data_IF_012052548950
#
_entry.id   IF_012052548950
#
_cell.length_a   1.000
_cell.length_b   1.000
_cell.length_c   1.000
_cell.angle_alpha   90.00
_cell.angle_beta   90.00
_cell.angle_gamma   90.00
#
_symmetry.space_group_name_H-M   'P 1'
#
loop_
_entity.id
_entity.type
_entity.pdbx_description
1 polymer ?
#
# COMPACT_ATOMS: atom_id res chain seq x y z
N UNK A 1 18.63 21.67 41.81
CA UNK A 1 19.12 20.22 41.51
C UNK A 1 18.06 19.54 40.83
N UNK A 2 17.74 19.87 39.86
CA UNK A 2 16.92 18.72 38.90
C UNK A 2 17.59 17.38 38.14
N UNK A 3 17.30 16.23 39.51
CA UNK A 3 17.46 14.90 38.68
C UNK A 3 16.50 14.65 37.97
N UNK A 4 16.91 14.36 36.83
CA UNK A 4 16.18 13.96 35.81
C UNK A 4 16.18 12.34 36.16
N UNK A 5 15.27 12.07 36.58
CA UNK A 5 15.42 10.28 36.71
C UNK A 5 15.96 9.61 35.12
N UNK A 6 17.46 8.95 35.57
CA UNK A 6 18.27 8.35 34.64
C UNK A 6 18.11 6.55 34.62
N UNK A 7 16.99 6.37 34.34
CA UNK A 7 16.19 5.29 34.43
C UNK A 7 16.69 4.13 33.05
N UNK A 8 17.81 3.51 33.20
CA UNK A 8 17.93 2.55 31.76
C UNK A 8 16.80 1.36 31.41
N UNK A 9 16.22 0.78 32.69
CA UNK A 9 15.54 -0.56 32.33
C UNK A 9 14.33 -0.49 31.51
N UNK A 10 13.21 1.08 31.21
CA UNK A 10 12.78 1.51 30.09
C UNK A 10 13.30 0.83 28.79
N UNK A 11 13.87 1.76 28.83
CA UNK A 11 15.16 1.95 27.52
C UNK A 11 15.03 0.37 26.76
N UNK A 12 15.99 -0.12 27.95
CA UNK A 12 16.45 -1.67 27.38
C UNK A 12 15.21 -2.89 27.01
N UNK A 13 14.17 -2.17 27.77
CA UNK A 13 13.15 -3.01 27.43
C UNK A 13 12.52 -2.58 25.80
N UNK A 14 12.38 -1.53 25.71
CA UNK A 14 12.22 -0.70 24.40
C UNK A 14 13.12 -1.69 23.11
N UNK A 15 14.32 -1.51 23.44
CA UNK A 15 15.33 -1.80 22.64
C UNK A 15 15.31 -3.43 22.51
N UNK A 16 15.06 -4.51 23.10
CA UNK A 16 14.78 -5.54 22.71
C UNK A 16 13.12 -5.89 22.71
N UNK A 17 12.16 -4.95 22.44
CA UNK A 17 11.36 -5.34 21.72
C UNK A 17 11.27 -5.37 20.47
N UNK A 18 10.05 -6.02 19.56
CA UNK A 18 9.96 -6.50 18.42
C UNK A 18 9.90 -5.12 17.74
N UNK A 19 9.56 -4.67 17.81
CA UNK A 19 9.71 -3.00 17.11
C UNK A 19 10.76 -2.78 16.62
N UNK A 20 12.11 -2.71 17.75
CA UNK A 20 13.24 -2.69 16.78
C UNK A 20 13.96 -3.57 16.00
N UNK A 21 13.47 -3.16 14.52
CA UNK A 21 14.15 -3.31 13.31
C UNK A 21 15.38 -3.38 13.19
N UNK A 22 16.31 -3.88 11.90
CA UNK A 22 17.83 -4.42 11.62
C UNK A 22 18.08 -2.15 10.93
N UNK A 23 17.04 -2.15 10.17
CA UNK A 23 17.49 -0.69 10.00
C UNK A 23 17.37 0.59 10.95
N UNK A 24 16.78 0.33 12.00
CA UNK A 24 16.30 1.40 12.88
C UNK A 24 17.84 1.43 14.28
N UNK A 25 18.50 -0.13 14.69
CA UNK A 25 19.46 -0.54 15.09
C UNK A 25 20.51 -0.03 14.71
N UNK A 26 20.60 -0.09 13.17
CA UNK A 26 21.70 0.59 12.14
C UNK A 26 21.93 1.90 12.13
N UNK A 27 21.00 2.41 12.26
CA UNK A 27 20.44 4.21 12.02
C UNK A 27 20.67 4.69 13.47
N UNK A 28 20.57 4.03 14.55
CA UNK A 28 20.70 4.36 15.68
C UNK A 28 22.33 3.93 16.52
N UNK A 29 22.84 3.27 15.63
CA UNK A 29 24.45 3.05 16.27
C UNK A 29 24.95 4.22 14.77
N UNK A 30 24.77 4.52 14.20
CA UNK A 30 25.10 5.25 13.20
C UNK A 30 25.34 6.57 13.45
N UNK A 31 23.81 7.33 14.11
CA UNK A 31 23.84 8.57 15.07
C UNK A 31 24.45 8.48 16.32
N UNK A 32 24.95 7.52 17.00
CA UNK A 32 25.87 7.74 18.43
C UNK A 32 26.96 7.22 17.95
N UNK A 33 27.43 6.92 16.76
CA UNK A 33 28.54 6.52 16.05
C UNK A 33 29.40 4.94 16.89
N UNK A 34 28.54 4.46 17.41
CA UNK A 34 28.78 2.89 17.60
C UNK A 34 29.24 2.52 16.17
N UNK A 35 30.02 1.13 16.41
CA UNK A 35 30.66 0.77 14.82
C UNK A 35 29.50 -0.69 14.60
N UNK A 36 29.04 -0.60 13.40
CA UNK A 36 27.92 -1.65 13.22
C UNK A 36 27.98 -2.39 11.95
N UNK A 37 29.12 -2.18 10.92
CA UNK A 37 29.43 -3.33 10.03
C UNK A 37 29.36 -4.52 10.46
N UNK A 38 28.73 -5.75 9.43
CA UNK A 38 28.52 -6.98 9.70
C UNK A 38 28.20 -7.97 11.04
N UNK A 39 27.85 -6.64 11.78
CA UNK A 39 26.71 -6.91 13.25
C UNK A 39 25.07 -7.52 13.08
N UNK A 40 25.37 -8.75 13.97
CA UNK A 40 23.66 -9.29 13.92
C UNK A 40 22.91 -8.13 14.79
N UNK A 41 21.85 -8.58 14.99
CA UNK A 41 20.48 -7.62 15.40
C UNK A 41 21.04 -7.49 17.05
N UNK A 42 21.26 -9.07 17.48
CA UNK A 42 21.93 -9.16 18.75
C UNK A 42 22.68 -8.57 19.74
N UNK A 43 24.01 -7.87 18.37
CA UNK A 43 25.26 -7.37 18.87
C UNK A 43 24.70 -5.74 19.20
N UNK A 44 24.16 -5.60 18.13
CA UNK A 44 23.67 -4.25 17.85
C UNK A 44 22.69 -3.79 19.08
N UNK A 45 21.80 -4.41 19.32
CA UNK A 45 21.19 -4.19 20.89
C UNK A 45 22.00 -4.12 21.86
N UNK A 46 22.88 -4.75 21.99
CA UNK A 46 23.97 -5.28 23.25
C UNK A 46 24.90 -3.77 23.21
N UNK A 47 25.27 -3.31 21.98
CA UNK A 47 26.29 -2.41 21.56
C UNK A 47 25.04 -1.01 22.44
N UNK A 48 24.05 -1.17 21.69
CA UNK A 48 23.42 0.09 22.27
C UNK A 48 23.16 0.42 23.57
N UNK A 49 22.54 -1.06 24.62
CA UNK A 49 22.23 -0.89 25.93
C UNK A 49 23.61 -0.59 26.42
N UNK A 50 25.10 -1.05 26.29
CA UNK A 50 26.05 -0.82 26.99
C UNK A 50 26.89 0.73 26.82
N UNK A 51 26.34 1.32 25.32
CA UNK A 51 26.03 3.26 25.62
C UNK A 51 25.33 3.74 26.27
N UNK A 52 23.66 3.03 26.72
CA UNK A 52 22.41 3.70 27.87
C UNK A 52 22.84 3.73 28.58
N UNK A 53 23.91 2.47 29.44
CA UNK A 53 24.39 2.52 30.66
C UNK A 53 25.34 3.09 30.85
N UNK A 54 26.34 3.42 29.93
CA UNK A 54 27.33 4.35 30.04
C UNK A 54 27.47 5.28 30.35
N UNK A 55 25.93 6.38 29.45
CA UNK A 55 25.98 7.36 29.61
C UNK A 55 24.69 7.62 30.89
N UNK A 56 24.12 6.71 32.04
CA UNK A 56 23.89 6.34 33.17
C UNK A 56 25.03 6.78 34.30
N UNK A 57 25.71 6.10 33.88
CA UNK A 57 27.05 6.27 34.60
C UNK A 57 28.05 7.48 34.39
N UNK A 58 27.94 8.23 33.46
CA UNK A 58 28.51 9.85 33.27
C UNK A 58 27.70 10.29 34.08
N UNK A 59 26.20 10.21 33.94
CA UNK A 59 25.42 11.42 34.24
C UNK A 59 25.02 12.00 32.93
N UNK A 60 25.09 11.83 31.80
CA UNK A 60 25.17 12.63 31.41
C UNK A 60 23.83 12.48 30.47
N UNK A 61 22.85 13.29 30.72
CA UNK A 61 21.28 13.59 30.40
C UNK A 61 20.98 14.30 29.11
N UNK A 62 21.87 14.63 28.47
CA UNK A 62 21.36 15.10 27.20
C UNK A 62 21.61 13.90 26.01
N UNK A 63 22.80 12.98 26.39
CA UNK A 63 22.85 12.14 25.70
C UNK A 63 21.74 10.60 25.71
N UNK A 64 21.42 10.84 26.87
CA UNK A 64 20.66 10.01 27.88
C UNK A 64 19.11 9.83 26.77
N UNK A 65 18.79 11.38 27.06
CA UNK A 65 17.58 11.87 26.17
C UNK A 65 17.78 11.96 24.59
N UNK A 66 18.65 11.77 24.08
CA UNK A 66 18.65 11.55 22.72
C UNK A 66 18.30 10.11 22.55
N UNK A 67 19.05 9.33 22.79
CA UNK A 67 18.93 7.92 22.50
C UNK A 67 17.37 7.41 23.43
N UNK A 68 17.12 8.49 24.29
CA UNK A 68 15.39 7.95 24.60
C UNK A 68 14.56 8.33 23.66
N UNK A 69 14.91 9.45 22.94
CA UNK A 69 14.05 9.94 22.03
C UNK A 69 14.04 9.13 20.69
N UNK A 70 15.45 8.91 20.37
CA UNK A 70 15.37 7.63 19.15
C UNK A 70 15.18 6.04 19.65
N UNK A 71 15.04 5.82 20.14
CA UNK A 71 14.30 4.17 20.48
C UNK A 71 12.70 4.38 20.74
N UNK A 72 11.51 6.03 21.13
CA UNK A 72 10.51 6.17 21.15
C UNK A 72 9.96 6.19 19.83
N UNK A 73 11.14 7.02 19.26
CA UNK A 73 10.35 6.89 17.53
C UNK A 73 11.85 6.95 16.51
N UNK A 74 11.88 5.34 16.54
CA UNK A 74 12.98 5.04 15.82
C UNK A 74 13.10 5.19 13.93
N UNK A 75 12.02 5.60 13.52
CA UNK A 75 12.01 6.59 12.24
C UNK A 75 13.15 8.10 12.30
N UNK A 76 12.89 8.61 13.45
CA UNK A 76 13.82 9.75 13.87
C UNK A 76 15.29 9.25 13.24
N UNK A 77 15.79 8.59 14.26
CA UNK A 77 16.67 7.84 13.35
C UNK A 77 17.09 7.41 12.13
N UNK A 78 16.40 7.91 11.62
CA UNK A 78 16.78 7.09 9.62
C UNK A 78 17.05 8.57 9.42
N UNK A 79 16.99 9.93 9.73
CA UNK A 79 17.03 11.28 9.42
C UNK A 79 17.85 12.46 10.01
N UNK A 80 19.05 11.81 10.52
CA UNK A 80 20.20 12.28 10.94
C UNK A 80 20.85 13.56 10.68
N UNK A 81 20.06 14.81 10.49
CA UNK A 81 19.81 15.98 10.24
C UNK A 81 19.04 17.08 10.09
N UNK A 82 18.22 17.56 10.89
CA UNK A 82 17.05 18.31 10.32
C UNK A 82 16.48 19.02 11.86
N UNK A 83 17.07 19.44 11.79
CA UNK A 83 16.46 20.67 13.31
C UNK A 83 15.23 21.34 12.77
N UNK A 84 13.99 20.71 13.85
CA UNK A 84 13.16 21.18 14.21
C UNK A 84 13.03 22.27 14.81
N UNK A 85 13.00 23.59 14.24
CA UNK A 85 12.39 24.80 14.62
C UNK A 85 11.05 24.42 15.04
N UNK A 86 10.10 24.97 16.11
CA UNK A 86 9.15 24.67 16.39
C UNK A 86 7.95 25.16 15.48
N UNK A 87 6.77 24.69 15.06
CA UNK A 87 5.98 24.55 13.95
C UNK A 87 5.84 25.83 13.63
N UNK A 88 6.41 26.30 12.59
CA UNK A 88 5.61 27.56 11.55
C UNK A 88 5.30 27.00 10.42
N UNK A 89 4.07 27.56 10.04
CA UNK A 89 3.42 27.35 8.58
C UNK A 89 4.58 27.45 7.44
N UNK A 90 4.73 26.60 6.64
CA UNK A 90 5.42 27.12 5.23
C UNK A 90 4.29 27.82 4.66
N UNK A 91 5.19 29.41 3.66
CA UNK A 91 4.47 30.08 3.01
C UNK A 91 3.83 29.61 2.08
N UNK A 92 2.42 29.91 1.78
CA UNK A 92 1.96 29.67 0.17
C UNK A 92 2.61 29.79 -0.78
N UNK A 93 3.01 29.37 -2.00
CA UNK A 93 3.59 29.77 -3.02
C UNK A 93 2.67 30.66 -3.52
N UNK A 94 2.60 32.05 -4.44
CA UNK A 94 1.71 33.18 -4.39
C UNK A 94 1.58 32.08 -5.90
N UNK A 95 0.14 32.03 -5.79
CA UNK A 95 -0.91 31.40 -6.61
C UNK A 95 -1.00 32.98 -7.75
N UNK A 96 -1.14 32.82 -9.60
CA UNK A 96 -1.61 34.40 -10.01
C UNK A 96 -3.21 34.26 -9.63
N UNK A 97 -3.76 35.75 -9.59
CA UNK A 97 -4.91 36.01 -9.34
C UNK A 97 -6.24 35.63 -10.34
N UNK A 98 -7.17 34.85 -10.31
CA UNK A 98 -7.92 34.87 -11.52
C UNK A 98 -8.53 36.30 -11.47
N UNK A 99 -9.18 36.84 -12.36
CA UNK A 99 -9.55 38.18 -12.82
C UNK A 99 -11.58 37.55 -12.82
N UNK A 100 -12.14 38.48 -11.79
CA UNK A 100 -13.71 38.37 -11.77
C UNK A 100 -14.31 37.49 -12.27
N UNK A 101 -15.40 36.67 -12.06
CA UNK A 101 -16.33 36.33 -12.03
C UNK A 101 -16.69 35.20 -12.59
N UNK A 102 -16.89 33.50 -12.03
CA UNK A 102 -18.32 33.18 -12.42
C UNK A 102 -17.81 32.54 -10.95
N UNK A 103 -19.00 32.97 -10.29
CA UNK A 103 -19.64 31.77 -9.27
C UNK A 103 -20.16 30.46 -9.71
N UNK A 104 -19.74 29.30 -9.14
CA UNK A 104 -20.11 28.23 -8.90
C UNK A 104 -20.80 27.89 -7.86
N UNK A 105 -22.40 27.25 -8.24
CA UNK A 105 -23.49 27.37 -7.58
C UNK A 105 -23.15 26.35 -6.54
N UNK A 106 -23.11 27.13 -5.22
CA UNK A 106 -23.27 26.37 -3.72
C UNK A 106 -24.52 25.97 -3.70
N UNK A 107 -24.65 24.58 -3.95
CA UNK A 107 -26.42 23.93 -3.63
C UNK A 107 -26.17 24.01 -2.38
N UNK A 108 -27.25 25.15 -1.90
CA UNK A 108 -28.09 25.64 -0.73
C UNK A 108 -29.18 24.22 -0.79
N UNK A 109 -28.73 23.39 -0.42
CA UNK A 109 -30.06 22.60 -0.05
C UNK A 109 -30.60 22.50 1.49
N UNK A 110 -32.14 23.02 1.17
CA UNK A 110 -32.99 23.43 2.60
C UNK A 110 -33.12 21.88 3.14
N UNK A 111 -32.46 22.04 4.54
CA UNK A 111 -32.86 21.56 5.28
C UNK A 111 -32.96 19.95 5.70
N UNK A 112 -31.11 19.21 5.97
CA UNK A 112 -31.58 18.06 6.64
C UNK A 112 -30.04 17.69 7.33
N UNK A 113 -29.71 17.84 8.16
CA UNK A 113 -28.63 17.63 8.85
C UNK A 113 -27.31 18.44 8.52
N UNK A 114 -26.57 19.02 9.72
CA UNK A 114 -25.23 19.39 9.56
C UNK A 114 -24.52 18.16 9.94
N UNK A 115 -24.04 17.47 8.46
CA UNK A 115 -22.81 16.52 8.60
C UNK A 115 -21.50 17.54 8.50
N UNK A 116 -20.62 17.43 9.70
CA UNK A 116 -19.73 18.27 9.17
C UNK A 116 -18.86 17.84 8.09
N UNK A 117 -18.35 18.62 7.65
CA UNK A 117 -17.56 19.06 6.32
C UNK A 117 -16.17 18.62 6.34
N UNK A 118 -15.82 17.26 5.83
CA UNK A 118 -14.47 16.80 5.97
C UNK A 118 -13.45 17.06 4.76
N UNK A 119 -12.45 17.85 4.95
CA UNK A 119 -11.40 18.15 3.91
C UNK A 119 -10.43 17.41 3.84
N UNK A 120 -10.72 16.46 2.68
CA UNK A 120 -9.84 15.22 2.63
C UNK A 120 -8.74 15.77 1.52
N UNK A 121 -7.44 15.11 1.61
CA UNK A 121 -6.24 15.15 1.00
C UNK A 121 -6.90 14.68 -0.69
N UNK A 122 -6.25 15.33 -1.94
CA UNK A 122 -6.51 15.82 -2.52
C UNK A 122 -6.07 14.34 -3.53
N UNK A 123 -6.97 13.19 -4.45
CA UNK A 123 -6.14 12.35 -5.24
C UNK A 123 -6.35 12.45 -7.07
N UNK A 124 -5.06 12.60 -7.15
CA UNK A 124 -5.15 12.25 -9.04
C UNK A 124 -6.11 11.31 -9.72
N UNK A 125 -6.42 10.43 -8.68
CA UNK A 125 -6.97 9.23 -9.37
C UNK A 125 -8.86 8.96 -9.01
N UNK A 126 -9.11 9.92 -8.47
CA UNK A 126 -10.46 10.01 -8.19
C UNK A 126 -10.71 12.02 -7.58
N UNK A 127 -12.24 12.31 -8.10
CA UNK A 127 -12.28 13.35 -7.33
C UNK A 127 -13.48 12.62 -6.76
N UNK A 128 -13.87 13.68 -5.17
CA UNK A 128 -15.36 13.13 -4.77
C UNK A 128 -16.34 14.39 -5.08
N UNK A 129 -17.51 13.68 -5.63
CA UNK A 129 -18.44 14.05 -6.33
C UNK A 129 -19.37 14.47 -4.88
N UNK A 130 -19.86 13.22 -3.86
CA UNK A 130 -20.93 13.30 -3.13
C UNK A 130 -21.34 12.78 -2.12
N UNK A 131 -20.81 13.09 -0.87
CA UNK A 131 -21.44 11.78 0.51
C UNK A 131 -22.54 11.69 0.25
N UNK A 132 -22.69 10.33 0.72
CA UNK A 132 -23.64 9.18 0.74
C UNK A 132 -24.18 8.54 1.76
N UNK A 133 -25.34 8.41 2.40
CA UNK A 133 -25.63 8.45 3.66
C UNK A 133 -25.12 8.68 4.43
N UNK A 134 -25.04 8.58 6.21
CA UNK A 134 -25.20 9.50 7.40
C UNK A 134 -23.53 8.69 7.45
N UNK A 135 -22.85 10.06 8.18
CA UNK A 135 -21.69 9.71 9.40
C UNK A 135 -21.96 8.38 9.96
N UNK A 136 -21.19 7.32 10.07
CA UNK A 136 -21.03 6.56 11.14
C UNK A 136 -19.77 6.30 12.43
N UNK A 137 -20.28 6.55 13.60
CA UNK A 137 -18.69 6.00 14.49
C UNK A 137 -18.84 5.03 14.92
N UNK A 138 -17.29 4.45 14.89
CA UNK A 138 -16.65 2.91 15.15
C UNK A 138 -16.14 3.00 16.16
N UNK A 139 -16.49 3.48 17.67
CA UNK A 139 -15.95 3.25 18.60
C UNK A 139 -14.53 2.29 18.54
N UNK A 140 -13.25 3.13 19.73
CA UNK A 140 -12.22 2.47 19.79
C UNK A 140 -12.48 0.70 20.20
N UNK A 141 -11.93 -0.22 19.59
CA UNK A 141 -12.62 -1.66 19.47
C UNK A 141 -12.09 -2.16 21.13
N UNK A 142 -13.77 -2.40 21.64
CA UNK A 142 -13.66 -3.25 23.31
C UNK A 142 -13.58 -5.10 22.88
N UNK A 143 -13.84 -5.16 21.41
CA UNK A 143 -14.37 -6.73 21.22
C UNK A 143 -13.31 -6.90 19.70
N UNK A 144 -13.37 -7.93 19.48
CA UNK A 144 -12.32 -8.72 18.53
C UNK A 144 -13.23 -7.86 16.78
N UNK A 145 -14.35 -7.73 17.03
CA UNK A 145 -15.15 -7.38 15.97
C UNK A 145 -16.34 -6.43 15.84
N UNK A 146 -16.19 -5.39 15.31
CA UNK A 146 -17.05 -4.63 15.25
C UNK A 146 -17.33 -4.48 13.74
N UNK A 147 -19.16 -3.83 13.62
CA UNK A 147 -20.18 -4.26 12.70
C UNK A 147 -20.77 -2.86 12.29
N UNK A 148 -20.30 -2.16 11.12
CA UNK A 148 -20.96 -0.60 11.36
C UNK A 148 -21.69 -0.77 9.97
N UNK A 149 -23.26 -0.76 9.96
CA UNK A 149 -23.61 -0.55 8.73
C UNK A 149 -24.29 1.10 8.09
N UNK A 150 -24.25 0.73 7.00
CA UNK A 150 -24.16 2.26 6.10
C UNK A 150 -25.62 1.69 4.95
N UNK A 151 -26.97 2.17 5.26
CA UNK A 151 -27.73 1.82 4.28
C UNK A 151 -28.04 3.18 3.20
N UNK A 152 -28.18 3.11 2.55
CA UNK A 152 -28.46 3.90 1.04
C UNK A 152 -29.41 3.13 0.11
N UNK A 153 -30.30 4.23 -0.14
CA UNK A 153 -31.51 4.20 -1.06
C UNK A 153 -31.19 4.80 -2.35
N UNK A 154 -31.48 4.20 -3.07
CA UNK A 154 -31.31 4.71 -4.55
C UNK A 154 -32.08 6.15 -4.60
N UNK A 155 -32.86 5.57 -4.32
CA UNK A 155 -34.46 7.37 -4.38
C UNK A 155 -33.85 7.89 -3.58
N UNK A 156 -33.25 8.39 -2.66
CA UNK A 156 -32.70 9.11 -1.83
C UNK A 156 -31.28 9.93 -2.63
N UNK A 157 -31.01 9.65 -3.63
CA UNK A 157 -29.48 9.79 -4.14
C UNK A 157 -29.59 9.91 -5.66
N UNK A 158 -30.17 11.01 -6.12
CA UNK A 158 -30.33 10.93 -7.54
C UNK A 158 -29.38 10.70 -8.87
N UNK A 159 -27.84 11.11 -7.51
CA UNK A 159 -26.61 10.86 -8.80
C UNK A 159 -25.81 9.44 -8.69
N UNK A 160 -26.64 8.36 -7.82
CA UNK A 160 -26.50 6.74 -8.13
C UNK A 160 -27.23 6.20 -8.90
N UNK A 161 -28.36 6.83 -9.54
CA UNK A 161 -28.57 6.69 -11.31
C UNK A 161 -27.96 6.84 -12.11
N UNK A 162 -26.71 7.70 -12.06
CA UNK A 162 -25.87 8.05 -13.65
C UNK A 162 -24.77 6.70 -13.24
N UNK A 163 -24.48 5.94 -12.19
CA UNK A 163 -23.87 4.50 -11.85
C UNK A 163 -23.33 3.86 -12.89
N UNK A 164 -24.85 4.08 -13.74
CA UNK A 164 -25.04 2.80 -14.83
C UNK A 164 -24.79 3.40 -16.37
N UNK A 165 -24.81 4.44 -16.15
CA UNK A 165 -24.79 5.57 -17.68
C UNK A 165 -23.07 6.12 -17.47
N UNK A 166 -22.31 6.18 -16.40
CA UNK A 166 -21.09 6.60 -16.13
C UNK A 166 -20.35 6.12 -15.21
N UNK A 167 -19.28 5.23 -16.65
CA UNK A 167 -18.72 3.90 -15.76
C UNK A 167 -17.60 4.59 -15.26
N UNK A 168 -16.86 5.69 -14.94
CA UNK A 168 -16.38 6.16 -14.56
C UNK A 168 -16.61 6.79 -12.48
N UNK A 169 -17.98 6.91 -12.73
CA UNK A 169 -18.59 6.60 -11.39
C UNK A 169 -18.03 5.47 -10.65
N UNK A 170 -17.56 5.76 -9.13
CA UNK A 170 -17.80 4.98 -8.08
C UNK A 170 -18.13 5.10 -6.24
N UNK A 171 -18.46 4.04 -6.00
CA UNK A 171 -19.31 4.44 -4.85
C UNK A 171 -17.74 4.02 -3.88
N UNK A 172 -17.48 4.45 -2.94
CA UNK A 172 -16.55 4.25 -1.86
C UNK A 172 -16.49 4.84 -0.94
N UNK A 173 -16.14 3.15 0.14
CA UNK A 173 -16.24 4.16 1.66
C UNK A 173 -14.83 5.08 2.01
N UNK A 174 -14.83 5.85 2.63
CA UNK A 174 -14.16 6.84 3.25
C UNK A 174 -13.92 6.64 4.88
N UNK A 175 -12.81 7.16 5.05
CA UNK A 175 -12.34 6.42 6.57
C UNK A 175 -11.56 7.50 7.31
N UNK A 176 -12.03 8.14 8.47
CA UNK A 176 -10.83 9.29 8.95
C UNK A 176 -11.05 9.10 10.64
N UNK A 177 -9.34 9.25 11.42
CA UNK A 177 -10.05 9.10 13.02
C UNK A 177 -9.98 11.06 13.39
N UNK A 178 -10.07 11.79 12.90
CA UNK A 178 -10.57 13.40 13.46
C UNK A 178 -11.12 14.09 12.69
N UNK A 179 -12.74 14.00 13.21
CA UNK A 179 -13.62 15.20 12.78
C UNK A 179 -13.73 16.67 12.49
N UNK A 180 -12.46 17.06 13.65
CA UNK A 180 -12.55 18.00 14.18
C UNK A 180 -11.24 18.81 14.02
N UNK A 181 -10.16 18.33 12.74
CA UNK A 181 -9.44 18.08 12.04
C UNK A 181 -9.44 19.69 11.00
N UNK A 182 -9.00 20.92 11.72
CA UNK A 182 -8.90 22.11 10.60
C UNK A 182 -7.95 21.74 9.16
N UNK A 183 -7.29 21.02 9.24
CA UNK A 183 -6.58 20.11 8.00
C UNK A 183 -7.01 19.25 7.16
N UNK A 184 -6.34 18.59 5.92
CA UNK A 184 -6.80 18.15 5.19
C UNK A 184 -6.45 16.43 5.87
N UNK A 185 -7.49 15.59 5.83
CA UNK A 185 -7.34 14.72 6.26
C UNK A 185 -6.68 13.63 5.57
N UNK A 186 -6.20 12.77 6.04
CA UNK A 186 -5.88 11.08 4.77
C UNK A 186 -7.27 9.95 4.65
N UNK A 187 -7.26 9.38 3.97
CA UNK A 187 -8.49 8.07 3.96
C UNK A 187 -7.46 7.35 5.11
N UNK A 188 -7.73 6.48 6.48
CA UNK A 188 -7.00 5.77 6.66
C UNK A 188 -8.23 4.96 7.51
N UNK A 189 -8.36 3.70 7.34
CA UNK A 189 -9.39 2.32 7.64
C UNK A 189 -8.48 1.85 9.12
N UNK A 190 -9.17 1.39 9.93
CA UNK A 190 -8.45 0.87 10.94
C UNK A 190 -7.52 -0.39 10.49
N UNK A 191 -6.46 -0.60 11.49
CA UNK A 191 -6.05 -1.60 11.40
C UNK A 191 -6.61 -2.67 12.54
N UNK A 192 -6.09 -3.95 13.02
CA UNK A 192 -6.45 -4.93 13.12
C UNK A 192 -6.59 -5.01 14.75
N UNK A 193 -5.91 -3.84 15.90
CA UNK A 193 -5.46 -3.35 16.41
C UNK A 193 -5.92 -2.42 17.01
N UNK A 194 -5.96 -1.29 16.30
CA UNK A 194 -6.75 0.25 16.99
C UNK A 194 -7.69 0.35 17.74
N UNK A 195 -7.04 1.50 18.96
CA UNK A 195 -7.39 1.93 19.87
C UNK A 195 -7.80 3.33 19.65
N UNK A 196 -8.20 3.52 18.38
CA UNK A 196 -9.12 5.31 18.48
C UNK A 196 -10.27 4.59 17.71
N UNK A 197 -11.00 5.67 17.81
CA UNK A 197 -12.56 5.95 17.33
C UNK A 197 -12.30 6.33 15.82
N UNK A 198 -12.70 5.69 14.93
CA UNK A 198 -12.96 5.93 13.55
C UNK A 198 -14.45 6.29 13.01
N UNK A 199 -13.96 7.12 12.15
CA UNK A 199 -15.79 7.24 11.32
C UNK A 199 -15.80 7.33 9.93
N UNK A 200 -16.78 6.52 9.50
CA UNK A 200 -17.12 6.07 8.06
C UNK A 200 -18.26 6.44 7.41
N UNK A 201 -17.78 6.92 6.32
CA UNK A 201 -18.37 7.79 5.21
C UNK A 201 -18.49 6.97 3.69
N UNK A 202 -19.49 7.49 3.46
CA UNK A 202 -19.94 6.83 1.61
C UNK A 202 -19.61 8.18 0.50
N UNK A 203 -19.12 7.69 -0.11
CA UNK A 203 -18.88 8.85 -1.35
C UNK A 203 -18.85 8.57 -2.60
N UNK A 204 -19.74 9.30 -3.53
CA UNK A 204 -19.45 9.00 -4.81
C UNK A 204 -18.18 9.58 -5.50
N UNK A 205 -17.43 9.02 -6.01
CA UNK A 205 -16.51 9.47 -6.76
C UNK A 205 -16.55 9.63 -8.36
N UNK A 206 -15.62 10.74 -9.15
CA UNK A 206 -14.96 10.36 -10.07
C UNK A 206 -13.43 9.95 -9.88
N UNK A 207 -13.82 8.76 -10.85
CA UNK A 207 -12.34 7.83 -11.07
C UNK A 207 -11.53 8.31 -12.40
N UNK A 208 -10.23 8.16 -12.39
CA UNK A 208 -9.68 8.62 -13.45
C UNK A 208 -8.94 7.99 -14.00
N UNK A 209 -8.76 7.43 -15.10
CA UNK A 209 -8.03 5.83 -15.17
C UNK A 209 -5.80 6.40 -15.40
N UNK A 210 -5.18 5.45 -14.98
CA UNK A 210 -4.13 5.39 -14.96
C UNK A 210 -3.17 5.76 -16.34
N UNK A 211 -3.82 5.56 -17.39
CA UNK A 211 -3.76 5.90 -18.96
C UNK A 211 -4.03 7.23 -19.39
N UNK A 212 -4.96 8.06 -18.60
CA UNK A 212 -5.01 9.32 -18.64
C UNK A 212 -4.62 10.32 -17.94
N UNK A 213 -3.84 9.89 -16.88
CA UNK A 213 -2.69 10.28 -15.57
C UNK A 213 -1.48 10.42 -16.32
N UNK A 214 -1.50 8.98 -17.01
CA UNK A 214 0.00 9.02 -17.69
C UNK A 214 0.09 9.94 -19.02
N UNK A 215 -1.49 10.33 -19.82
CA UNK A 215 -1.40 11.13 -20.90
C UNK A 215 -0.90 12.92 -19.92
N UNK A 216 -1.42 12.95 -18.90
CA UNK A 216 -1.24 14.15 -18.34
C UNK A 216 -0.33 14.43 -18.10
N UNK A 217 0.79 13.74 -17.43
CA UNK A 217 2.51 13.77 -17.35
C UNK A 217 2.90 13.72 -18.29
N UNK A 218 3.06 12.77 -19.29
CA UNK A 218 3.85 13.10 -21.02
C UNK A 218 3.29 14.60 -21.44
N UNK A 219 2.13 15.11 -21.34
CA UNK A 219 1.64 16.72 -22.04
C UNK A 219 2.25 17.82 -21.03
N UNK A 220 2.74 17.25 -19.65
CA UNK A 220 2.75 18.05 -18.42
C UNK A 220 4.28 18.74 -18.23
N UNK A 221 4.91 18.69 -17.04
CA UNK A 221 6.41 19.07 -16.89
C UNK A 221 7.32 18.28 -18.04
N UNK A 222 7.95 18.98 -18.25
CA UNK A 222 9.55 18.55 -19.02
C UNK A 222 10.66 18.69 -18.09
N UNK A 223 11.59 17.92 -18.16
CA UNK A 223 13.17 18.05 -18.10
C UNK A 223 13.69 17.98 -18.96
N UNK A 224 13.92 19.56 -20.00
CA UNK A 224 14.34 19.19 -20.99
C UNK A 224 16.03 19.05 -21.27
N UNK A 225 16.60 18.60 -22.64
CA UNK A 225 17.43 17.49 -22.45
C UNK A 225 19.11 18.32 -22.62
N UNK A 226 18.75 19.47 -22.40
CA UNK A 226 19.52 20.48 -22.77
C UNK A 226 19.86 20.92 -21.34
N UNK A 227 18.70 20.91 -20.47
CA UNK A 227 18.38 21.42 -18.98
C UNK A 227 19.91 20.04 -18.08
N UNK A 228 19.51 19.20 -18.44
CA UNK A 228 19.65 17.63 -17.89
C UNK A 228 20.78 17.57 -18.44
N UNK A 229 21.76 17.95 -19.55
CA UNK A 229 23.54 17.84 -19.95
C UNK A 229 24.08 19.05 -18.93
N UNK A 230 23.19 20.06 -19.13
CA UNK A 230 23.69 21.53 -18.66
C UNK A 230 24.38 21.05 -16.88
N UNK A 231 23.39 20.12 -16.14
CA UNK A 231 22.99 19.98 -14.83
C UNK A 231 24.52 18.73 -14.87
N UNK A 232 24.62 17.64 -15.33
CA UNK A 232 25.72 17.20 -15.74
C UNK A 232 27.40 17.74 -15.85
N UNK A 233 27.28 18.27 -17.02
CA UNK A 233 28.49 19.13 -17.00
C UNK A 233 28.88 20.06 -15.99
N UNK A 234 28.25 20.59 -15.42
CA UNK A 234 28.05 21.63 -14.78
C UNK A 234 28.47 20.45 -12.54
N UNK A 235 28.00 19.83 -12.50
CA UNK A 235 28.75 18.91 -11.81
C UNK A 235 30.25 17.77 -12.31
N UNK A 236 30.33 17.65 -13.42
CA UNK A 236 31.53 17.22 -14.23
C UNK A 236 32.15 18.25 -13.37
N UNK A 237 32.60 19.54 -13.99
CA UNK A 237 33.25 20.72 -13.89
C UNK A 237 34.04 21.15 -12.16
N UNK A 238 33.33 20.20 -11.54
CA UNK A 238 33.84 20.46 -9.85
C UNK A 238 35.63 20.02 -10.06
N UNK A 239 36.52 20.92 -8.95
CA UNK A 239 37.86 20.18 -9.25
C UNK A 239 37.70 19.57 -8.24
N UNK A 240 37.12 19.46 -7.26
CA UNK A 240 36.88 18.28 -6.32
C UNK A 240 36.84 16.95 -6.13
N UNK A 241 36.33 16.35 -8.01
CA UNK A 241 34.94 15.17 -8.24
C UNK A 241 35.75 14.94 -9.08
N UNK A 242 36.18 13.55 -9.43
CA UNK A 242 36.71 13.02 -10.69
C UNK A 242 35.51 12.50 -11.42
N UNK A 243 35.40 13.31 -12.59
CA UNK A 243 34.13 13.03 -13.19
C UNK A 243 34.39 11.53 -14.01
N UNK A 244 33.18 10.29 -13.61
CA UNK A 244 33.40 8.98 -14.30
C UNK A 244 32.21 9.06 -15.32
N UNK A 245 32.52 8.02 -16.04
CA UNK A 245 31.09 7.87 -17.23
C UNK A 245 30.33 6.98 -16.22
N UNK A 246 29.27 6.88 -16.27
CA UNK A 246 28.03 6.81 -15.63
C UNK A 246 26.84 5.71 -16.44
N UNK A 247 26.74 4.36 -16.44
CA UNK A 247 26.01 3.10 -16.54
C UNK A 247 24.44 3.36 -15.98
N UNK A 248 23.89 3.96 -17.09
CA UNK A 248 22.11 4.34 -16.98
C UNK A 248 20.92 2.91 -17.51
N UNK A 249 20.42 2.22 -16.72
CA UNK A 249 19.63 1.75 -17.33
C UNK A 249 18.35 2.12 -17.97
N UNK A 250 17.81 1.69 -18.91
CA UNK A 250 16.22 1.77 -19.75
C UNK A 250 15.54 1.10 -19.29
N UNK A 251 15.17 0.41 -18.33
CA UNK A 251 14.21 -0.38 -17.67
C UNK A 251 13.82 0.12 -16.29
N UNK A 252 12.62 0.32 -16.09
CA UNK A 252 12.25 0.83 -15.05
C UNK A 252 12.71 -0.14 -13.73
N UNK A 253 12.97 0.74 -12.56
CA UNK A 253 13.20 -0.22 -11.76
C UNK A 253 11.97 -0.85 -11.26
N UNK A 254 10.55 -0.06 -10.96
CA UNK A 254 9.45 -0.61 -10.58
C UNK A 254 8.80 -2.04 -11.40
N UNK A 255 8.87 -2.36 -12.81
CA UNK A 255 8.30 -3.11 -13.70
C UNK A 255 9.82 -3.71 -13.89
N UNK A 256 10.71 -3.39 -13.75
CA UNK A 256 12.06 -4.49 -14.84
C UNK A 256 11.94 -4.35 -16.33
N UNK A 257 10.55 -3.86 -16.81
CA UNK A 257 10.32 -3.68 -18.08
C UNK A 257 10.92 -2.42 -18.73
N UNK A 258 11.25 -2.45 -20.31
CA UNK A 258 11.76 -0.82 -20.67
C UNK A 258 11.10 -0.11 -20.52
N UNK A 259 11.47 1.20 -20.12
CA UNK A 259 10.61 2.33 -19.97
C UNK A 259 9.74 2.69 -21.02
N UNK A 260 8.64 3.45 -21.37
CA UNK A 260 7.92 3.43 -22.54
C UNK A 260 7.93 5.13 -22.65
N UNK A 261 7.21 5.95 -21.09
CA UNK A 261 7.46 7.13 -20.90
C UNK A 261 8.33 7.52 -19.60
N UNK A 262 9.50 7.75 -19.84
CA UNK A 262 10.64 7.82 -18.32
C UNK A 262 10.21 9.07 -17.77
N UNK A 263 10.07 9.03 -16.38
CA UNK A 263 9.88 10.55 -15.68
C UNK A 263 10.65 10.30 -14.32
N UNK A 264 10.93 11.27 -13.75
CA UNK A 264 10.82 11.85 -12.51
C UNK A 264 10.55 13.26 -11.67
N UNK A 265 10.86 13.19 -10.62
CA UNK A 265 9.97 14.61 -10.03
C UNK A 265 11.16 15.51 -10.17
N UNK A 266 10.97 16.76 -10.14
CA UNK A 266 11.65 18.11 -10.56
C UNK A 266 12.54 18.12 -9.38
N UNK A 267 12.48 17.55 -8.15
CA UNK A 267 12.92 17.26 -6.80
C UNK A 267 13.95 16.75 -7.39
N UNK A 268 14.41 15.62 -8.03
CA UNK A 268 15.48 14.47 -7.76
C UNK A 268 16.65 14.96 -8.54
N UNK A 269 17.61 14.43 -7.98
CA UNK A 269 19.13 14.91 -8.16
C UNK A 269 19.98 13.97 -9.18
N UNK A 270 19.16 12.65 -9.48
CA UNK A 270 19.50 11.34 -10.30
C UNK A 270 19.27 11.66 -11.60
N UNK A 271 20.01 11.05 -12.51
CA UNK A 271 19.55 10.68 -13.45
C UNK A 271 18.55 9.42 -14.35
N UNK A 272 18.21 8.56 -13.34
CA UNK A 272 18.29 7.10 -13.91
C UNK A 272 16.42 7.46 -13.49
N UNK A 273 15.65 7.34 -14.46
CA UNK A 273 14.35 7.33 -14.83
C UNK A 273 13.58 6.23 -14.06
N UNK A 274 11.78 6.40 -13.78
CA UNK A 274 11.32 5.36 -13.70
C UNK A 274 10.14 5.35 -14.89
N UNK A 275 9.28 4.20 -15.51
CA UNK A 275 8.26 4.47 -16.08
C UNK A 275 7.29 5.23 -15.03
N UNK A 276 6.33 6.17 -16.08
CA UNK A 276 5.01 6.63 -15.54
C UNK A 276 3.96 5.66 -15.11
N UNK A 277 3.85 4.93 -16.11
CA UNK A 277 2.21 3.83 -16.04
C UNK A 277 2.69 3.34 -14.46
N UNK A 278 3.89 2.42 -14.78
CA UNK A 278 4.35 1.73 -13.06
C UNK A 278 4.03 2.20 -12.12
N UNK A 279 5.05 3.96 -12.51
CA UNK A 279 4.31 4.47 -10.76
C UNK A 279 3.15 4.84 -10.66
N UNK A 280 2.27 5.30 -11.21
CA UNK A 280 1.35 5.68 -11.17
C UNK A 280 0.37 4.44 -10.60
N UNK A 281 0.49 3.16 -11.56
CA UNK A 281 -0.21 1.93 -10.34
C UNK A 281 0.50 1.73 -8.93
N UNK A 282 1.74 1.73 -9.13
CA UNK A 282 1.98 1.54 -7.50
C UNK A 282 1.37 2.32 -6.64
N UNK A 283 1.29 4.11 -6.77
CA UNK A 283 0.92 4.86 -6.35
C UNK A 283 -0.64 4.71 -5.88
N UNK A 284 -1.82 3.94 -6.94
CA UNK A 284 -2.84 3.65 -7.11
C UNK A 284 -3.21 2.54 -5.50
N UNK A 285 -2.31 1.71 -5.88
CA UNK A 285 -2.27 0.78 -4.79
C UNK A 285 -1.86 1.17 -3.33
N UNK A 286 -1.11 2.12 -3.07
CA UNK A 286 -0.64 2.94 -1.47
C UNK A 286 0.05 4.23 -2.11
N UNK A 287 -0.74 5.09 -1.86
CA UNK A 287 -0.03 6.53 -2.30
C UNK A 287 0.90 6.67 -1.59
N UNK A 288 1.95 6.89 -1.45
CA UNK A 288 3.39 7.25 -1.18
C UNK A 288 3.89 8.28 -1.27
N UNK A 289 3.68 9.21 -2.91
CA UNK A 289 4.46 9.85 -3.77
C UNK A 289 5.79 9.98 -3.01
N UNK A 290 6.77 8.84 -3.27
CA UNK A 290 8.08 9.13 -3.14
C UNK A 290 8.77 8.18 -4.26
N UNK A 291 9.74 9.32 -4.78
CA UNK A 291 10.65 8.40 -5.63
C UNK A 291 11.25 7.07 -5.39
N UNK A 292 10.86 6.01 -6.19
CA UNK A 292 11.07 4.41 -5.73
C UNK A 292 13.01 4.61 -5.87
N UNK A 293 13.67 5.37 -6.43
CA UNK A 293 15.10 5.41 -6.70
C UNK A 293 16.19 6.33 -5.54
N UNK A 294 15.22 7.45 -4.91
CA UNK A 294 15.64 8.47 -3.91
C UNK A 294 15.04 8.70 -3.11
N UNK A 295 13.68 8.30 -2.71
CA UNK A 295 12.68 8.95 -1.77
C UNK A 295 12.81 10.47 -1.36
N UNK A 296 12.92 11.34 -2.66
CA UNK A 296 12.73 12.09 -2.20
C UNK A 296 11.60 12.59 -2.82
N UNK A 297 10.22 13.54 -2.28
CA UNK A 297 8.80 13.55 -2.55
C UNK A 297 8.72 14.00 -3.94
N UNK A 298 7.99 12.88 -4.96
CA UNK A 298 7.56 12.74 -6.44
C UNK A 298 6.10 12.91 -6.05
N UNK A 299 5.08 13.91 -5.72
CA UNK A 299 3.29 13.94 -6.09
C UNK A 299 3.36 14.38 -7.74
N UNK A 300 2.13 13.94 -7.92
CA UNK A 300 1.76 14.13 -9.25
C UNK A 300 2.28 15.31 -9.79
N UNK A 301 2.16 16.19 -9.32
CA UNK A 301 2.44 17.40 -9.81
C UNK A 301 3.70 18.17 -9.97
N UNK A 302 4.39 17.09 -9.42
CA UNK A 302 6.12 17.14 -9.63
C UNK A 302 6.88 16.81 -10.67
N UNK A 303 5.75 15.52 -10.81
CA UNK A 303 6.23 14.58 -11.89
C UNK A 303 6.32 15.41 -13.48
N UNK A 304 7.59 14.80 -13.98
CA UNK A 304 7.90 15.43 -15.46
C UNK A 304 8.62 14.24 -16.26
N UNK A 305 8.22 14.77 -17.30
CA UNK A 305 8.71 13.80 -18.35
C UNK A 305 10.65 14.02 -18.71
N UNK A 306 11.28 13.27 -18.61
CA UNK A 306 12.52 13.20 -18.96
C UNK A 306 13.29 13.47 -20.09
N UNK A 307 13.16 14.39 -20.41
CA UNK A 307 13.56 14.58 -22.32
C UNK A 307 14.75 13.70 -22.57
N UNK A 308 15.78 14.40 -21.74
CA UNK A 308 17.50 13.44 -22.58
C UNK A 308 17.14 12.27 -22.61
N UNK A 309 16.39 11.21 -21.77
CA UNK A 309 16.29 10.04 -20.73
C UNK A 309 15.23 9.50 -22.23
N UNK A 310 14.36 10.34 -22.80
CA UNK A 310 13.12 9.85 -23.62
C UNK A 310 13.92 10.06 -24.89
N UNK A 311 14.64 11.02 -25.39
CA UNK A 311 15.59 10.53 -26.55
C UNK A 311 16.69 9.27 -26.88
N UNK A 312 17.00 9.09 -25.47
CA UNK A 312 17.71 7.53 -25.36
C UNK A 312 17.10 6.51 -25.20
N UNK A 313 16.06 6.44 -25.00
CA UNK A 313 15.04 5.30 -25.41
C UNK A 313 14.75 5.11 -26.76
N UNK A 314 14.24 6.41 -27.23
CA UNK A 314 13.80 6.70 -28.62
C UNK A 314 15.13 6.00 -29.97
N UNK A 315 16.13 6.83 -29.55
CA UNK A 315 17.35 6.23 -30.53
C UNK A 315 17.87 5.08 -30.03
N UNK A 316 17.33 3.95 -29.35
CA UNK A 316 18.32 2.86 -28.98
C UNK A 316 16.93 1.47 -29.19
N UNK A 317 17.65 0.64 -29.85
CA UNK A 317 16.97 -0.66 -29.99
C UNK A 317 15.95 -0.97 -28.94
N UNK A 318 15.15 -1.89 -28.76
CA UNK A 318 13.95 -2.39 -27.41
C UNK A 318 15.20 -3.67 -27.21
N UNK A 319 16.13 -4.12 -27.70
CA UNK A 319 17.03 -4.84 -27.20
C UNK A 319 18.34 -4.56 -26.20
N UNK A 320 18.54 -3.20 -26.11
CA UNK A 320 19.70 -2.42 -25.79
C UNK A 320 19.37 -1.78 -24.39
N UNK A 321 19.18 -2.87 -23.13
CA UNK A 321 18.62 -2.56 -21.30
C UNK A 321 19.72 -1.04 -21.10
N UNK A 322 20.96 -0.77 -21.40
CA UNK A 322 21.66 0.14 -20.35
C UNK A 322 22.43 0.92 -21.60
N UNK A 323 22.60 2.33 -21.51
CA UNK A 323 24.24 3.09 -21.99
C UNK A 323 24.94 3.55 -21.12
N UNK A 324 25.97 4.11 -21.93
CA UNK A 324 27.28 4.70 -20.53
C UNK A 324 26.86 6.00 -21.43
N UNK A 325 26.75 7.16 -19.81
CA UNK A 325 26.58 8.32 -20.02
C UNK A 325 28.05 9.01 -19.94
N UNK A 326 28.97 9.69 -20.69
CA UNK A 326 29.78 10.79 -20.27
C UNK A 326 29.79 11.85 -19.73
N UNK A 327 30.92 12.26 -19.24
CA UNK A 327 30.74 13.50 -18.36
C UNK A 327 29.68 14.83 -19.24
N UNK A 328 30.56 14.74 -20.33
CA UNK A 328 29.76 16.28 -21.28
C UNK A 328 27.99 15.83 -21.67
N UNK A 329 27.88 14.51 -21.02
CA UNK A 329 26.00 14.20 -21.65
C UNK A 329 26.20 13.37 -22.71
N UNK A 330 26.86 13.07 -23.48
CA UNK A 330 27.08 11.85 -24.57
C UNK A 330 26.86 10.79 -24.08
N UNK A 331 25.88 9.88 -25.06
CA UNK A 331 26.10 8.83 -24.44
C UNK A 331 25.91 7.54 -25.47
N UNK A 332 26.51 6.37 -25.45
CA UNK A 332 27.28 5.05 -26.33
C UNK A 332 26.46 3.85 -25.72
N UNK A 333 26.31 3.26 -26.95
CA UNK A 333 25.58 1.83 -26.60
C UNK A 333 26.89 0.82 -26.27
N UNK A 334 27.22 0.25 -25.12
CA UNK A 334 28.48 -0.59 -24.97
C UNK A 334 28.40 -1.36 -25.38
N UNK A 335 28.70 -1.54 -26.57
CA UNK A 335 28.93 -2.88 -27.74
C UNK A 335 30.22 -3.63 -26.92
N UNK A 336 30.05 -4.02 -26.02
CA UNK A 336 31.13 -5.54 -26.22
C UNK A 336 30.56 -6.46 -27.15
N UNK A 337 30.58 -6.53 -28.20
CA UNK A 337 30.80 -7.50 -28.78
C UNK A 337 32.23 -8.89 -28.28
N UNK A 338 31.57 -10.00 -27.69
CA UNK A 338 32.48 -11.32 -27.20
C UNK A 338 33.73 -11.12 -28.40
N UNK A 339 35.17 -10.09 -28.43
CA UNK A 339 35.97 -10.21 -29.62
C UNK A 339 36.02 -11.82 -29.32
N UNK A 340 36.62 -11.86 -30.67
CA UNK A 340 36.75 -13.28 -30.53
C UNK A 340 38.42 -13.25 -29.77
N UNK A 341 39.15 -13.59 -28.67
CA UNK A 341 40.43 -14.26 -28.11
C UNK A 341 41.00 -14.86 -29.25
N UNK A 342 41.54 -14.00 -30.28
CA UNK A 342 42.86 -15.03 -30.70
C UNK A 342 43.84 -15.43 -29.92
N UNK A 343 44.54 -16.05 -29.50
CA UNK A 343 46.12 -16.82 -28.78
C UNK A 343 45.70 -17.74 -27.33
N UNK A 344 45.45 -18.92 -27.89
CA UNK A 344 46.42 -19.95 -27.43
C UNK A 344 47.22 -19.70 -26.45
N UNK A 345 46.85 -20.48 -24.76
CA UNK A 345 47.83 -21.32 -24.64
C UNK A 345 46.70 -22.20 -23.65
N UNK A 346 47.01 -23.31 -23.76
CA UNK A 346 46.94 -24.97 -23.52
C UNK A 346 46.89 -24.55 -22.26
N UNK A 347 45.94 -25.05 -21.20
CA UNK A 347 46.06 -25.93 -19.96
C UNK A 347 44.66 -26.57 -19.52
N UNK A 348 45.13 -27.59 -19.71
CA UNK A 348 44.38 -28.78 -19.26
C UNK A 348 44.31 -29.41 -17.90
N UNK A 349 43.23 -28.72 -17.18
CA UNK A 349 42.84 -29.45 -16.10
C UNK A 349 41.42 -29.48 -16.43
N UNK A 350 41.56 -30.94 -16.12
CA UNK A 350 40.05 -31.90 -16.11
C UNK A 350 39.46 -31.45 -14.58
N UNK A 351 37.87 -31.41 -15.15
CA UNK A 351 36.64 -31.61 -13.84
C UNK A 351 36.68 -31.10 -12.19
N UNK A 352 35.72 -30.03 -12.39
CA UNK A 352 34.27 -30.78 -11.77
C UNK A 352 33.89 -29.30 -12.34
N UNK A 353 32.44 -29.64 -12.55
CA UNK A 353 31.13 -28.91 -13.07
C UNK A 353 30.32 -29.00 -11.84
N UNK A 354 29.74 -28.14 -11.58
CA UNK A 354 28.27 -27.72 -10.76
C UNK A 354 28.19 -26.16 -10.80
N UNK A 355 28.08 -25.90 -12.31
CA UNK A 355 27.14 -24.53 -12.31
C UNK A 355 25.63 -24.73 -12.65
N UNK A 356 25.25 -24.48 -11.59
CA UNK A 356 23.85 -24.08 -11.13
C UNK A 356 23.21 -23.43 -12.27
N UNK A 357 22.82 -23.30 -13.32
CA UNK A 357 22.36 -22.57 -14.64
C UNK A 357 20.92 -22.70 -14.31
N UNK A 358 20.27 -21.67 -13.26
CA UNK A 358 18.29 -21.69 -13.25
C UNK A 358 17.80 -20.82 -14.41
N UNK A 359 17.67 -20.59 -15.64
CA UNK A 359 16.67 -20.65 -16.08
C UNK A 359 15.54 -21.40 -16.31
N UNK A 360 14.40 -20.87 -15.62
CA UNK A 360 13.46 -20.72 -16.27
C UNK A 360 12.19 -19.65 -15.73
N UNK A 361 11.94 -18.36 -16.28
CA UNK A 361 10.90 -17.78 -15.85
C UNK A 361 9.59 -18.33 -16.56
N UNK A 362 8.39 -19.14 -16.00
CA UNK A 362 7.13 -19.54 -15.34
C UNK A 362 6.53 -19.57 -14.22
N UNK A 363 5.89 -18.76 -13.36
CA UNK A 363 4.51 -18.48 -13.25
C UNK A 363 4.37 -17.47 -12.37
N UNK A 364 3.94 -16.21 -12.38
CA UNK A 364 3.24 -15.25 -11.97
C UNK A 364 1.94 -16.37 -11.25
N UNK A 365 1.84 -16.63 -9.82
CA UNK A 365 0.50 -16.72 -9.04
C UNK A 365 0.97 -16.40 -7.88
N UNK A 366 0.14 -15.30 -7.19
CA UNK A 366 -0.54 -14.95 -6.15
C UNK A 366 -0.43 -15.90 -5.25
N UNK A 367 -0.15 -15.59 -3.91
CA UNK A 367 -0.80 -16.63 -2.88
C UNK A 367 -0.09 -15.55 -1.82
N UNK A 368 -1.35 -15.09 -1.21
CA UNK A 368 -2.09 -14.74 0.01
C UNK A 368 -1.39 -15.11 1.42
N UNK A 369 -0.66 -13.81 2.15
CA UNK A 369 0.26 -13.99 3.81
C UNK A 369 -0.99 -14.64 4.60
N UNK A 370 -0.43 -15.96 4.85
CA UNK A 370 -0.87 -16.51 6.09
C UNK A 370 0.71 -16.59 6.76
N UNK A 371 0.57 -16.61 8.38
CA UNK A 371 1.47 -16.31 9.19
C UNK A 371 2.36 -17.42 9.29
N UNK A 372 3.71 -17.57 9.18
CA UNK A 372 4.78 -18.66 9.38
C UNK A 372 4.78 -19.07 11.37
N UNK A 373 4.18 -20.11 11.49
CA UNK A 373 4.27 -20.68 12.93
C UNK A 373 5.48 -22.30 12.94
N UNK A 374 5.71 -21.51 13.94
CA UNK A 374 7.26 -22.26 14.12
C UNK A 374 6.98 -23.88 15.33
N UNK A 375 8.32 -24.54 14.78
CA UNK A 375 8.04 -26.39 15.46
C UNK A 375 8.77 -26.04 16.62
N UNK A 376 8.43 -26.97 17.70
CA UNK A 376 9.02 -27.37 19.04
C UNK A 376 8.22 -28.28 19.30
N UNK A 377 9.16 -29.55 19.40
CA UNK A 377 9.30 -30.34 19.74
C UNK A 377 9.03 -30.85 21.74
N UNK A 378 8.28 -31.54 22.01
CA UNK A 378 8.02 -31.97 23.48
C UNK A 378 8.27 -33.30 23.43
N UNK A 379 8.88 -33.72 24.63
CA UNK A 379 9.14 -35.04 25.37
C UNK A 379 7.78 -35.85 26.31
N UNK A 380 7.08 -37.21 26.71
CA UNK A 380 5.75 -37.07 27.07
C UNK A 380 6.11 -37.52 28.60
N UNK A 381 4.83 -37.08 28.62
CA UNK A 381 4.63 -38.14 30.42
C UNK A 381 3.12 -38.21 30.27
N UNK A 382 2.74 -39.50 30.42
CA UNK A 382 1.45 -40.82 31.23
C UNK A 382 0.23 -40.36 31.61
N UNK A 383 -0.50 -40.47 31.36
CA UNK A 383 -1.71 -40.89 32.58
C UNK A 383 -2.96 -40.51 32.95
N UNK A 384 -4.13 -41.11 33.02
CA UNK A 384 -5.40 -40.95 33.48
C UNK A 384 -6.04 -39.81 33.42
N UNK A 385 -7.61 -39.79 32.87
CA UNK A 385 -8.54 -40.69 33.34
C UNK A 385 -9.97 -39.92 32.75
N UNK A 386 -10.96 -40.58 32.22
CA UNK A 386 -12.03 -40.95 32.49
C UNK A 386 -13.36 -39.65 32.51
N UNK A 387 -14.26 -39.10 31.42
CA UNK A 387 -15.45 -39.95 31.28
C UNK A 387 -16.44 -38.46 31.67
N UNK A 388 -17.63 -38.55 31.08
CA UNK A 388 -18.57 -38.35 30.78
C UNK A 388 -19.30 -37.23 30.58
N UNK A 389 -19.97 -37.35 28.90
CA UNK A 389 -21.11 -36.19 28.88
C UNK A 389 -22.48 -36.52 29.44
N UNK A 390 -23.21 -35.11 29.48
CA UNK A 390 -25.00 -35.27 29.66
C UNK A 390 -24.84 -33.84 28.52
N UNK A 391 -25.88 -34.48 27.17
CA UNK A 391 -26.50 -34.01 26.39
C UNK A 391 -27.70 -33.25 27.44
N UNK A 392 -28.60 -32.66 26.85
CA UNK A 392 -30.07 -32.46 26.80
C UNK A 392 -30.78 -31.49 25.51
N UNK A 393 -31.72 -32.28 24.90
CA UNK A 393 -32.14 -32.01 23.18
C UNK A 393 -33.60 -31.65 24.04
N UNK A 394 -34.01 -30.54 22.59
CA UNK A 394 -35.13 -30.59 22.34
C UNK A 394 -36.11 -28.95 22.39
N UNK A 395 -36.98 -28.79 21.55
CA UNK A 395 -37.20 -28.03 19.80
C UNK A 395 -37.86 -27.41 19.90
N UNK A 396 -38.16 -26.99 18.01
CA UNK A 396 -38.35 -25.88 18.02
C UNK A 396 -39.74 -26.31 17.08
N UNK A 397 -40.76 -24.94 16.85
CA UNK A 397 -41.40 -24.90 15.83
C UNK A 397 -41.04 -23.84 14.71
N UNK A 398 -41.13 -23.82 13.41
CA UNK A 398 -40.82 -23.37 12.29
C UNK A 398 -42.15 -22.17 11.93
N UNK A 399 -41.59 -20.98 11.40
CA UNK A 399 -42.67 -20.23 10.05
C UNK A 399 -41.76 -20.10 9.22
N UNK A 400 -41.99 -20.22 8.27
CA UNK A 400 -41.35 -20.06 6.80
C UNK A 400 -42.14 -18.93 5.50
N UNK A 401 -41.25 -18.55 5.76
CA UNK A 401 -40.95 -17.28 4.11
C UNK A 401 -40.03 -16.25 3.80
N UNK A 402 -39.84 -15.47 2.83
CA UNK A 402 -39.27 -16.01 1.87
C UNK A 402 -37.48 -15.64 1.46
N UNK A 403 -37.05 -16.20 1.18
CA UNK A 403 -35.53 -15.89 0.29
C UNK A 403 -34.94 -14.46 0.04
N UNK A 404 -33.73 -13.92 0.81
CA UNK A 404 -33.23 -12.85 0.16
C UNK A 404 -32.06 -13.49 -0.11
N UNK A 405 -31.44 -12.90 -1.46
CA UNK A 405 -29.78 -13.29 -2.10
C UNK A 405 -28.89 -12.63 -0.82
N UNK A 406 -28.36 -13.65 -0.17
CA UNK A 406 -27.15 -13.48 0.75
C UNK A 406 -26.07 -14.27 -0.05
N UNK A 407 -25.24 -13.33 -0.26
CA UNK A 407 -23.60 -14.40 -0.86
C UNK A 407 -23.16 -14.46 -0.26
N UNK A 408 -22.74 -15.49 -0.05
CA UNK A 408 -21.95 -16.17 1.54
C UNK A 408 -20.89 -16.35 0.81
N UNK A 409 -19.29 -15.28 0.49
CA UNK A 409 -18.27 -15.91 -0.03
C UNK A 409 -17.32 -16.73 1.29
N UNK A 410 -17.79 -17.49 2.18
CA UNK A 410 -17.11 -18.17 2.62
C UNK A 410 -17.15 -19.86 2.74
N UNK A 411 -17.31 -20.96 2.09
CA UNK A 411 -16.62 -21.99 1.77
C UNK A 411 -15.73 -22.39 0.50
N UNK A 412 -14.81 -22.42 0.72
CA UNK A 412 -13.86 -23.64 -0.26
C UNK A 412 -14.03 -24.94 0.78
N UNK A 413 -13.98 -25.99 -0.10
CA UNK A 413 -13.45 -26.86 -1.10
C UNK A 413 -13.69 -28.22 -0.94
N UNK A 414 -14.38 -29.25 -1.65
CA UNK A 414 -14.17 -30.57 -1.93
C UNK A 414 -14.75 -31.15 -2.86
N UNK A 415 -14.03 -32.01 -3.76
CA UNK A 415 -14.62 -32.79 -4.72
C UNK A 415 -15.32 -34.05 -4.39
N UNK A 416 -16.56 -33.88 -4.94
CA UNK A 416 -17.40 -35.29 -5.69
C UNK A 416 -18.12 -34.91 -6.83
N UNK A 417 -18.06 -35.77 -7.87
CA UNK A 417 -18.52 -36.25 -9.30
C UNK A 417 -20.07 -36.43 -8.88
N UNK A 418 -21.12 -35.80 -9.16
CA UNK A 418 -22.64 -36.18 -9.56
C UNK A 418 -22.26 -37.36 -9.86
N UNK A 419 -23.26 -38.18 -8.35
CA UNK A 419 -23.95 -39.73 -9.52
C UNK A 419 -25.34 -39.44 -9.68
N UNK A 420 -25.66 -39.64 -10.88
CA UNK A 420 -26.87 -39.42 -11.66
C UNK A 420 -27.83 -40.58 -10.68
N UNK A 421 -28.86 -40.06 -10.42
CA UNK A 421 -30.30 -40.87 -10.14
C UNK A 421 -30.90 -41.48 -11.16
N UNK A 422 -32.10 -42.10 -11.45
CA UNK A 422 -32.83 -42.32 -12.05
C UNK A 422 -34.08 -42.22 -12.01
N UNK A 423 -35.25 -41.74 -12.66
CA UNK A 423 -36.22 -41.44 -12.21
C UNK A 423 -37.14 -42.85 -11.64
N UNK A 424 -37.83 -42.81 -11.02
CA UNK A 424 -38.88 -43.99 -10.08
C UNK A 424 -40.49 -43.57 -11.02
N UNK A 425 -40.30 -44.93 -11.41
CA UNK A 425 -41.84 -44.63 -12.08
C UNK A 425 -43.50 -44.32 -11.19
N UNK A 426 -44.13 -44.33 -11.19
CA UNK A 426 -45.49 -43.99 -10.43
C UNK A 426 -46.26 -45.55 -10.83
N UNK A 427 -46.71 -46.17 -9.88
CA UNK A 427 -47.55 -46.89 -9.64
C UNK A 427 -49.23 -46.29 -9.41
N UNK A 428 -49.93 -47.03 -10.01
CA UNK A 428 -51.11 -46.83 -10.52
C UNK A 428 -51.77 -48.21 -8.97
N UNK A 429 -52.50 -47.81 -8.15
CA UNK A 429 -53.95 -48.69 -7.59
C UNK A 429 -55.32 -47.89 -6.99
N UNK A 430 -56.01 -48.19 -7.53
CA UNK A 430 -57.57 -47.50 -7.68
C UNK A 430 -58.76 -48.44 -6.10
N UNK A 431 -59.79 -47.51 -6.28
CA UNK A 431 -60.90 -48.13 -5.53
C UNK A 431 -60.72 -47.19 -3.54
N UNK A 432 -61.90 -47.19 -3.05
CA UNK A 432 -63.34 -46.49 -3.95
C UNK A 432 -63.74 -45.56 -2.74
N UNK A 433 -65.17 -44.58 -3.57
CA UNK A 433 -65.84 -43.47 -2.41
C UNK A 433 -66.87 -44.35 -1.81
N UNK A 434 -67.65 -43.91 -1.00
CA UNK A 434 -68.80 -43.62 -1.11
C UNK A 434 -69.76 -42.15 -0.96
N UNK A 435 -70.88 -42.04 -1.69
CA UNK A 435 -71.85 -41.70 -1.72
C UNK A 435 -72.50 -40.12 -0.62
N UNK A 436 -72.85 -39.24 -1.27
CA UNK A 436 -74.06 -38.49 -0.23
C UNK A 436 -74.66 -38.15 -1.24
N UNK A 437 -76.22 -38.32 -0.97
CA UNK A 437 -77.42 -38.07 -1.41
C UNK A 437 -78.14 -36.91 -2.07
N UNK A 438 -78.58 -36.74 -3.14
CA UNK A 438 -79.73 -35.26 -3.26
C UNK A 438 -81.40 -35.73 -2.84
N UNK A 439 -81.91 -34.84 -2.14
CA UNK A 439 -83.58 -34.96 -2.35
C UNK A 439 -83.73 -33.74 -2.99
N UNK A 440 -84.94 -34.28 -3.76
CA UNK A 440 -85.83 -33.24 -4.74
C UNK A 440 -86.49 -32.29 -4.22
N UNK A 441 -87.51 -30.74 -4.36
CA UNK A 441 -88.58 -30.49 -4.40
C UNK A 441 -89.15 -30.81 -5.37
N UNK A 442 -90.64 -30.11 -4.85
CA UNK A 442 -92.02 -30.73 -5.75
C UNK A 442 -92.31 -29.41 -5.72
N UNK A 443 -92.42 -28.53 -6.46
CA UNK A 443 -93.65 -27.23 -6.54
C UNK A 443 -95.08 -28.01 -6.22
N UNK A 444 -96.25 -27.22 -5.66
CA UNK A 444 -97.38 -27.22 -6.07
C UNK A 444 -98.22 -25.79 -6.18
N UNK A 445 -98.62 -26.14 -7.84
CA UNK A 445 -99.83 -25.13 -8.22
C UNK A 445 -100.79 -23.81 -7.49
#
# INVERSE_FOLDING_TARGET
>A
MGGGNLDPVPLIRILKGPRMLNKYLTAICKSERIPCAGAVKATMQQRIQDNIEKYVAEGNVVKFNNIKSLLANPDDALYPNGGYAPYSSSPAAPSPRPATGIQQPRYMANGVGQHPVIDFKPSPFYSIQRQIGDLKTCPAMASHRNNVDISVQAQNWPILGNLESDKSLRVMAFCVTDLNSMMRQDISFPHQSEIKTFYFMVYVVKTVAVEELQKRIENGKKLSKESVINEMVSKAADPDIVATSTVLSLKCPLSTLRMDLPCRSTACRHNQCFDATSYLQLQEQGPTWLCPICNNPATFETLAVDEYVRDIITNTPRSIDQVTIEPDGKWSINTRTPSPSRGNQDFDIEGDDDIIEIKDSKFLSLRNHSTPGTSASTPPTSLYSREPSTAMSAPRPSNKRPASSVIDLTLSDDDEEPISRAPKRQSTATFASPQVPHYATPGRS
#
